data_IF_054360163923
#
_entry.id   IF_054360163923
#
_cell.length_a   1.000
_cell.length_b   1.000
_cell.length_c   1.000
_cell.angle_alpha   90.00
_cell.angle_beta   90.00
_cell.angle_gamma   90.00
#
_symmetry.space_group_name_H-M   'P 1'
#
loop_
_entity.id
_entity.type
_entity.pdbx_description
1 polymer ?
#
# COMPACT_ATOMS: atom_id res chain seq x y z
N UNK A 1 -18.35 34.33 -23.11
CA UNK A 1 -18.89 34.39 -21.92
C UNK A 1 -18.41 33.09 -21.41
N UNK A 2 -17.66 32.84 -20.40
CA UNK A 2 -17.43 31.87 -19.59
C UNK A 2 -16.41 30.96 -20.04
N UNK A 3 -14.76 31.00 -20.28
CA UNK A 3 -14.04 30.21 -20.49
C UNK A 3 -13.73 28.77 -19.11
N UNK A 4 -14.20 27.84 -19.71
CA UNK A 4 -13.52 26.54 -19.14
C UNK A 4 -12.13 26.76 -19.17
N UNK A 5 -11.84 27.37 -17.44
CA UNK A 5 -10.18 27.24 -17.28
C UNK A 5 -9.74 25.81 -17.23
N UNK A 6 -8.29 25.62 -17.32
CA UNK A 6 -7.78 24.12 -17.20
C UNK A 6 -7.83 23.77 -15.94
N UNK A 7 -8.46 22.81 -15.44
CA UNK A 7 -8.47 21.97 -14.31
C UNK A 7 -7.07 22.27 -13.48
N UNK A 8 -7.32 23.03 -12.28
CA UNK A 8 -5.78 22.95 -11.47
C UNK A 8 -5.38 21.68 -10.68
N UNK A 9 -4.88 20.72 -12.18
CA UNK A 9 -3.77 19.77 -11.81
C UNK A 9 -2.41 20.35 -11.98
N UNK A 10 -1.91 21.22 -10.50
CA UNK A 10 -0.95 21.65 -10.39
C UNK A 10 0.40 21.35 -11.48
N UNK A 11 1.28 22.07 -12.10
CA UNK A 11 2.21 22.18 -12.51
C UNK A 11 3.32 21.89 -12.06
N UNK A 12 3.83 20.58 -12.59
CA UNK A 12 4.82 20.40 -11.67
C UNK A 12 5.68 19.57 -10.47
N UNK A 13 6.16 18.28 -10.48
CA UNK A 13 6.83 18.00 -9.34
C UNK A 13 7.62 18.58 -8.50
N UNK A 14 8.64 19.42 -9.10
CA UNK A 14 9.16 20.64 -8.84
C UNK A 14 8.76 21.98 -7.86
N UNK A 15 7.55 22.36 -8.13
CA UNK A 15 6.92 23.19 -7.98
C UNK A 15 6.48 22.98 -6.28
N UNK A 16 5.64 21.15 -6.57
CA UNK A 16 5.53 20.70 -5.24
C UNK A 16 6.40 20.59 -3.95
N UNK A 17 7.89 20.02 -5.10
CA UNK A 17 9.17 19.87 -3.94
C UNK A 17 9.42 21.32 -3.25
N UNK A 18 9.22 21.67 -4.27
CA UNK A 18 9.17 23.67 -3.36
C UNK A 18 8.74 23.98 -2.41
N UNK A 19 7.19 23.28 -2.63
CA UNK A 19 6.16 23.84 -1.55
C UNK A 19 6.54 23.19 -0.01
N UNK A 20 6.70 22.25 -0.11
CA UNK A 20 6.77 21.04 0.74
C UNK A 20 8.01 21.48 1.60
N UNK A 21 9.79 21.71 0.72
CA UNK A 21 10.46 22.13 1.49
C UNK A 21 10.60 23.49 2.21
N UNK A 22 9.51 24.63 1.84
CA UNK A 22 9.35 25.75 2.65
C UNK A 22 7.89 25.73 3.26
N UNK A 23 7.44 24.27 3.64
CA UNK A 23 6.51 24.10 4.56
C UNK A 23 6.77 22.74 5.25
N UNK A 24 7.75 22.32 6.09
CA UNK A 24 7.85 20.41 6.53
C UNK A 24 6.31 20.33 7.73
N UNK A 25 5.74 21.30 8.18
CA UNK A 25 4.61 20.60 9.04
C UNK A 25 3.37 20.45 7.66
N UNK A 26 3.51 20.47 6.28
CA UNK A 26 2.58 20.02 5.48
C UNK A 26 2.78 18.29 4.93
N UNK A 27 1.51 18.04 5.31
CA UNK A 27 2.10 16.42 5.02
C UNK A 27 1.22 16.05 3.65
N UNK A 28 1.72 15.08 2.98
CA UNK A 28 1.42 15.04 1.38
C UNK A 28 0.25 13.78 1.77
N UNK A 29 -1.40 14.07 1.58
CA UNK A 29 -2.65 13.20 1.68
C UNK A 29 -3.30 13.65 0.66
N UNK A 30 -2.98 12.17 -0.32
CA UNK A 30 -3.56 11.73 -1.51
C UNK A 30 -4.92 11.13 -1.12
N UNK A 31 -5.61 12.55 -2.13
CA UNK A 31 -7.39 12.36 -1.97
C UNK A 31 -7.74 11.37 -3.15
N UNK A 32 -8.45 10.64 -2.65
CA UNK A 32 -9.31 9.84 -3.78
C UNK A 32 -10.46 10.28 -4.45
N UNK A 33 -10.59 10.44 -5.71
CA UNK A 33 -11.66 11.21 -6.28
C UNK A 33 -12.25 10.80 -7.15
N UNK A 34 -11.69 8.49 -6.67
CA UNK A 34 -12.85 7.67 -7.49
C UNK A 34 -13.44 6.82 -6.15
N UNK A 35 -13.64 5.80 -6.48
CA UNK A 35 -13.92 4.35 -5.74
C UNK A 35 -12.73 3.97 -4.97
N UNK A 36 -12.96 3.71 -3.72
CA UNK A 36 -11.40 2.75 -3.46
C UNK A 36 -11.05 1.60 -3.76
N UNK A 37 -12.26 1.03 -4.60
CA UNK A 37 -12.15 -0.30 -4.86
C UNK A 37 -11.37 -0.74 -6.05
N UNK A 38 -11.21 0.65 -7.10
CA UNK A 38 -9.72 0.74 -8.01
C UNK A 38 -8.68 0.35 -7.46
N UNK A 39 -8.58 1.65 -6.71
CA UNK A 39 -6.72 1.04 -5.73
C UNK A 39 -6.70 0.04 -4.92
N UNK A 40 -7.88 -0.76 -4.66
CA UNK A 40 -7.53 -1.90 -4.22
C UNK A 40 -7.74 -3.10 -5.52
N UNK A 41 -8.14 -2.91 -6.30
CA UNK A 41 -8.35 -3.58 -7.58
C UNK A 41 -6.85 -4.12 -7.96
N UNK A 42 -6.19 -2.61 -8.12
CA UNK A 42 -5.03 -2.51 -8.37
C UNK A 42 -3.51 -3.17 -7.57
N UNK A 43 -3.73 -3.02 -6.27
CA UNK A 43 -3.28 -3.42 -5.08
C UNK A 43 -3.01 -4.88 -5.40
N UNK A 44 -4.27 -5.89 -5.51
CA UNK A 44 -4.34 -7.07 -5.73
C UNK A 44 -4.00 -7.65 -7.11
N UNK A 45 -3.87 -7.31 -8.24
CA UNK A 45 -3.33 -7.10 -9.31
C UNK A 45 -1.76 -7.13 -9.38
N UNK A 46 -1.44 -6.20 -8.36
CA UNK A 46 0.30 -5.80 -7.98
C UNK A 46 0.66 -7.25 -7.24
N UNK A 47 -0.67 -7.42 -6.09
CA UNK A 47 0.39 -8.59 -5.32
C UNK A 47 0.36 -9.72 -6.11
N UNK A 48 -0.75 -10.29 -6.97
CA UNK A 48 -0.35 -11.69 -7.77
C UNK A 48 0.29 -11.71 -8.81
N UNK A 49 1.41 -10.27 -9.13
CA UNK A 49 1.65 -10.27 -10.50
C UNK A 49 3.70 -10.23 -9.60
N UNK A 50 3.48 -10.47 -8.15
CA UNK A 50 4.93 -10.55 -7.43
C UNK A 50 5.69 -11.82 -7.14
N UNK A 51 5.01 -12.52 -6.82
CA UNK A 51 4.94 -14.16 -7.28
C UNK A 51 4.71 -15.21 -7.26
N UNK A 52 5.31 -16.18 -7.85
CA UNK A 52 4.55 -17.49 -8.18
C UNK A 52 3.97 -18.13 -6.56
N UNK A 53 2.60 -18.40 -6.51
CA UNK A 53 1.75 -18.97 -5.08
C UNK A 53 1.51 -20.31 -6.04
N UNK A 54 1.79 -21.44 -4.59
CA UNK A 54 0.82 -22.74 -4.34
C UNK A 54 -0.72 -22.71 -4.37
N UNK A 55 -1.27 -23.44 -5.15
CA UNK A 55 -2.44 -23.27 -4.97
C UNK A 55 -3.07 -24.17 -4.27
N UNK A 56 -2.43 -25.28 -2.80
CA UNK A 56 -2.40 -25.58 -2.11
C UNK A 56 -2.81 -25.48 -0.79
N UNK A 57 -3.86 -25.30 -0.45
CA UNK A 57 -4.61 -24.95 1.13
C UNK A 57 -4.22 -26.06 1.92
N UNK A 58 -2.61 -25.90 2.39
CA UNK A 58 -2.24 -26.59 3.51
C UNK A 58 -2.48 -26.68 4.94
N UNK A 59 -3.21 -25.46 5.78
CA UNK A 59 -3.51 -25.47 7.17
C UNK A 59 -4.83 -24.84 7.05
N UNK A 60 -5.79 -24.65 8.28
CA UNK A 60 -7.08 -24.55 8.40
C UNK A 60 -7.16 -23.34 8.30
N UNK A 61 -5.93 -21.91 8.53
CA UNK A 61 -5.86 -20.84 8.42
C UNK A 61 -6.42 -20.84 6.47
N UNK A 62 -5.77 -21.41 5.92
CA UNK A 62 -5.70 -21.05 4.45
C UNK A 62 -7.39 -21.32 3.83
N UNK A 63 -7.97 -22.24 5.11
CA UNK A 63 -9.23 -22.41 4.53
C UNK A 63 -10.71 -21.48 5.01
N UNK A 64 -10.38 -20.66 5.79
CA UNK A 64 -10.53 -19.46 6.48
C UNK A 64 -10.44 -18.16 4.96
N UNK A 65 -9.46 -18.07 4.68
CA UNK A 65 -9.08 -16.77 3.76
C UNK A 65 -10.43 -16.43 3.00
N UNK A 66 -10.93 -15.46 3.08
CA UNK A 66 -11.77 -14.57 1.94
C UNK A 66 -10.95 -14.74 0.46
N UNK A 67 -11.33 -14.56 -0.86
CA UNK A 67 -10.43 -13.71 -1.75
C UNK A 67 -9.92 -12.71 -1.14
N UNK A 68 -8.63 -12.71 -2.20
CA UNK A 68 -7.71 -11.70 -1.47
C UNK A 68 -8.19 -10.16 -1.98
N UNK A 69 -9.27 -9.94 -2.74
CA UNK A 69 -9.74 -8.92 -2.68
C UNK A 69 -10.55 -8.18 -1.98
N UNK A 70 -11.84 -8.94 -1.54
CA UNK A 70 -12.23 -8.58 0.09
C UNK A 70 -11.64 -9.19 0.70
N UNK A 71 -11.09 -9.60 1.40
CA UNK A 71 -9.66 -9.22 2.16
C UNK A 71 -9.25 -8.11 2.24
N UNK A 72 -8.68 -8.21 1.13
CA UNK A 72 -7.93 -6.36 1.31
C UNK A 72 -8.93 -5.42 1.22
N UNK A 73 -9.92 -5.47 0.89
CA UNK A 73 -10.84 -3.96 0.96
C UNK A 73 -11.79 -4.28 2.64
N UNK A 74 -11.88 -5.19 3.73
CA UNK A 74 -11.59 -5.40 4.65
C UNK A 74 -11.07 -4.87 5.59
N UNK A 75 -9.36 -5.18 5.58
CA UNK A 75 -8.72 -4.81 6.03
C UNK A 75 -8.32 -3.18 5.91
N UNK A 76 -8.54 -2.37 4.64
CA UNK A 76 -8.61 -1.31 4.04
C UNK A 76 -9.68 -0.36 5.01
N UNK A 77 -10.76 -0.82 4.75
CA UNK A 77 -11.85 -0.17 5.61
C UNK A 77 -11.96 -0.49 6.99
N UNK A 78 -11.69 -1.43 7.48
CA UNK A 78 -11.87 -1.68 8.67
C UNK A 78 -10.48 -1.08 9.74
N UNK A 79 -9.59 -1.24 9.28
CA UNK A 79 -8.66 0.00 10.08
C UNK A 79 -8.60 1.12 9.50
N UNK A 80 -9.14 1.70 8.94
CA UNK A 80 -9.04 3.02 8.28
C UNK A 80 -8.14 3.67 7.50
N UNK A 81 -7.34 2.61 6.75
CA UNK A 81 -6.29 2.63 6.01
C UNK A 81 -6.27 4.10 5.18
N UNK A 82 -5.31 4.67 4.88
CA UNK A 82 -5.78 6.65 3.80
C UNK A 82 -4.89 5.63 2.60
N UNK A 83 -5.26 6.52 1.58
CA UNK A 83 -5.21 6.19 0.02
C UNK A 83 -3.80 6.10 0.15
N UNK A 84 -3.24 7.45 0.79
CA UNK A 84 -1.49 7.45 0.92
C UNK A 84 -1.03 6.23 1.89
N UNK A 85 -0.94 5.38 2.85
CA UNK A 85 -0.62 4.44 3.25
C UNK A 85 -0.85 3.40 1.62
N UNK A 86 -1.85 2.86 1.28
CA UNK A 86 -1.86 1.93 0.18
C UNK A 86 -1.33 1.94 -0.75
N UNK A 87 -0.95 2.89 -1.06
CA UNK A 87 -0.23 3.67 -2.41
C UNK A 87 1.56 3.66 -2.00
N UNK A 88 1.69 3.84 -0.63
CA UNK A 88 3.14 3.84 -0.18
C UNK A 88 3.67 2.32 0.03
N UNK A 89 2.34 1.33 0.35
CA UNK A 89 3.04 -0.07 0.49
C UNK A 89 3.01 -0.79 -0.86
N UNK A 90 2.15 0.23 -1.98
CA UNK A 90 2.49 -0.83 -3.28
C UNK A 90 3.42 0.00 -3.89
N UNK A 91 4.23 0.62 -3.57
CA UNK A 91 5.59 0.81 -4.04
C UNK A 91 6.68 0.55 -2.94
N UNK A 92 6.29 -0.20 -1.80
CA UNK A 92 7.18 -1.18 -0.98
C UNK A 92 6.74 -2.63 -1.42
N UNK A 93 5.86 -2.90 -2.36
CA UNK A 93 6.15 -4.32 -2.99
C UNK A 93 6.37 -4.77 -4.00
N UNK A 94 6.59 -3.12 -5.02
CA UNK A 94 7.11 -3.39 -6.31
C UNK A 94 8.92 -3.26 -5.77
N UNK A 95 9.66 -2.15 -4.52
CA UNK A 95 10.32 -3.02 -4.13
C UNK A 95 11.03 -4.44 -3.42
N UNK A 96 10.03 -4.98 -3.48
CA UNK A 96 9.65 -6.35 -2.99
C UNK A 96 10.25 -7.01 -3.98
N UNK A 97 9.62 -6.82 -5.25
CA UNK A 97 9.55 -7.72 -6.81
C UNK A 97 10.72 -7.76 -7.25
N UNK A 98 11.68 -6.37 -6.79
CA UNK A 98 12.76 -6.20 -7.12
C UNK A 98 13.89 -7.27 -6.53
N UNK A 99 13.91 -7.17 -5.20
CA UNK A 99 14.98 -7.36 -4.19
C UNK A 99 14.27 -9.48 -4.31
N UNK A 100 13.50 -10.02 -4.21
CA UNK A 100 13.32 -11.14 -4.47
C UNK A 100 14.10 -12.22 -4.81
N UNK A 101 14.56 -13.11 -5.04
CA UNK A 101 15.35 -14.02 -5.63
C UNK A 101 14.27 -14.43 -6.64
N UNK A 102 14.90 -14.70 -8.10
CA UNK A 102 14.26 -15.17 -9.34
C UNK A 102 13.40 -16.86 -9.57
N UNK A 103 13.97 -17.01 -8.94
CA UNK A 103 13.36 -18.43 -8.30
C UNK A 103 12.63 -18.74 -6.72
N UNK A 104 11.45 -17.72 -6.36
CA UNK A 104 11.30 -17.26 -5.12
C UNK A 104 9.53 -17.73 -5.28
N UNK A 105 9.11 -18.98 -4.58
CA UNK A 105 7.82 -19.16 -4.79
C UNK A 105 7.10 -19.05 -3.35
N UNK A 106 6.17 -18.36 -3.65
CA UNK A 106 5.25 -18.63 -2.33
C UNK A 106 4.30 -19.43 -1.97
N UNK A 107 3.38 -19.77 -0.65
CA UNK A 107 2.48 -20.54 -0.27
C UNK A 107 1.39 -19.85 -0.80
N UNK A 108 0.05 -20.56 -0.51
CA UNK A 108 -1.11 -20.24 -0.79
C UNK A 108 -1.26 -18.94 -0.12
N UNK A 109 -0.77 -18.55 0.96
CA UNK A 109 -1.19 -16.99 1.53
C UNK A 109 -0.31 -16.12 1.61
N UNK A 110 0.59 -16.42 0.87
CA UNK A 110 1.78 -15.40 0.66
C UNK A 110 1.02 -13.71 -0.11
N UNK A 111 0.33 -14.38 -0.93
CA UNK A 111 0.09 -12.18 -1.23
C UNK A 111 -0.68 -11.76 0.09
N UNK A 112 -1.49 -12.44 1.11
CA UNK A 112 -2.30 -12.06 2.09
C UNK A 112 -0.69 -11.62 3.18
N UNK A 113 -0.31 -12.10 3.73
CA UNK A 113 0.84 -11.92 4.25
C UNK A 113 1.89 -10.59 3.56
N UNK A 114 2.06 -10.65 2.19
CA UNK A 114 2.57 -9.71 1.58
C UNK A 114 2.02 -8.34 1.93
N UNK A 115 0.57 -8.01 1.73
CA UNK A 115 -0.36 -7.03 2.08
C UNK A 115 0.13 -6.62 3.21
N UNK A 116 0.22 -7.16 4.21
CA UNK A 116 -0.33 -7.08 5.61
C UNK A 116 0.90 -6.88 6.03
N UNK A 117 2.67 -6.95 5.43
CA UNK A 117 3.55 -6.42 5.97
C UNK A 117 3.58 -5.07 5.23
N UNK A 118 2.84 -5.39 4.26
CA UNK A 118 3.19 -4.04 3.42
C UNK A 118 2.32 -2.75 4.11
N UNK A 119 1.29 -2.64 4.35
CA UNK A 119 0.31 -1.69 4.82
C UNK A 119 0.67 -1.41 6.55
N UNK A 120 1.43 -2.75 7.26
CA UNK A 120 2.31 -2.23 8.72
C UNK A 120 3.01 -1.52 8.51
N UNK A 121 4.22 -1.58 7.43
CA UNK A 121 5.39 -1.10 7.13
C UNK A 121 5.10 0.62 6.91
N UNK A 122 4.02 0.48 6.01
CA UNK A 122 3.38 1.70 5.09
C UNK A 122 3.08 2.77 6.99
N UNK A 123 1.84 2.07 6.83
CA UNK A 123 1.82 2.60 7.99
C UNK A 123 2.26 3.46 9.19
N UNK A 124 3.19 2.87 10.02
CA UNK A 124 4.11 3.28 10.80
C UNK A 124 5.25 3.78 10.25
N UNK A 125 5.47 4.44 9.15
CA UNK A 125 6.40 5.22 8.18
C UNK A 125 5.74 6.58 8.17
N UNK A 126 4.18 6.10 7.70
CA UNK A 126 3.81 7.87 7.35
C UNK A 126 2.89 8.51 8.25
N UNK A 127 1.92 7.64 8.91
CA UNK A 127 1.45 8.09 10.03
C UNK A 127 1.74 7.67 11.34
N UNK A 128 2.35 8.71 12.03
CA UNK A 128 2.83 7.89 13.56
C UNK A 128 1.32 8.12 14.01
N UNK A 129 0.47 7.06 14.17
CA UNK A 129 -0.83 6.19 14.08
C UNK A 129 -0.86 5.39 14.77
N UNK A 130 -1.04 5.37 15.99
CA UNK A 130 -0.88 4.40 17.52
C UNK A 130 -2.15 3.49 17.19
N UNK A 131 -2.94 3.96 16.32
CA UNK A 131 -3.85 2.47 16.10
C UNK A 131 -3.93 1.91 15.11
N UNK A 132 -3.17 1.70 13.99
CA UNK A 132 -3.26 1.11 12.57
C UNK A 132 -2.69 -0.21 13.13
N UNK A 133 -1.70 0.03 13.47
CA UNK A 133 -1.32 -1.73 14.41
C UNK A 133 -1.99 -1.99 14.98
N UNK A 134 -2.34 -1.88 16.22
CA UNK A 134 -3.81 -2.68 16.99
C UNK A 134 -5.07 -3.39 16.15
N UNK A 135 -5.58 -1.71 15.39
CA UNK A 135 -6.65 -2.57 14.62
C UNK A 135 -6.46 -4.07 13.72
N UNK A 136 -4.90 -3.32 12.32
CA UNK A 136 -4.78 -4.74 11.92
C UNK A 136 -4.55 -6.02 12.75
N UNK A 137 -3.77 -5.86 13.97
CA UNK A 137 -3.87 -7.15 14.93
C UNK A 137 -5.21 -7.81 15.08
N UNK A 138 -6.13 -6.95 15.89
CA UNK A 138 -7.28 -6.81 16.18
C UNK A 138 -7.85 -8.16 15.11
N UNK A 139 -7.94 -7.51 13.72
CA UNK A 139 -8.98 -7.59 12.81
C UNK A 139 -8.64 -9.25 11.76
N UNK A 140 -7.30 -9.52 12.04
CA UNK A 140 -6.67 -10.41 11.50
C UNK A 140 -6.69 -11.54 12.23
N UNK A 141 -6.89 -11.37 13.67
CA UNK A 141 -6.67 -12.45 14.55
C UNK A 141 -7.29 -13.77 14.08
N UNK A 142 -8.31 -13.83 13.61
CA UNK A 142 -8.84 -15.33 13.66
C UNK A 142 -7.61 -16.25 12.38
N UNK A 143 -6.98 -15.56 11.91
CA UNK A 143 -6.09 -16.00 10.63
C UNK A 143 -4.58 -15.67 11.10
N UNK A 144 -4.57 -14.55 12.12
CA UNK A 144 -2.96 -14.98 12.04
C UNK A 144 -2.75 -14.48 13.96
N UNK A 145 -1.82 -15.17 14.16
CA UNK A 145 -1.27 -14.51 15.42
C UNK A 145 -0.43 -13.25 15.81
N UNK A 146 -0.35 -12.62 16.54
CA UNK A 146 0.64 -11.29 17.09
C UNK A 146 2.12 -11.63 16.42
N UNK A 147 2.57 -12.86 16.71
CA UNK A 147 4.42 -13.48 16.71
C UNK A 147 4.06 -13.31 15.41
N UNK A 148 3.48 -14.13 14.55
CA UNK A 148 3.46 -14.53 12.87
C UNK A 148 3.57 -13.37 12.00
N UNK A 149 2.69 -11.89 12.40
CA UNK A 149 2.78 -10.93 11.48
C UNK A 149 3.89 -10.16 11.91
N UNK A 150 4.46 -10.52 12.82
CA UNK A 150 5.50 -9.54 13.69
C UNK A 150 6.68 -10.12 12.33
N UNK A 151 6.72 -11.39 12.42
CA UNK A 151 7.59 -11.99 11.53
C UNK A 151 7.58 -11.37 10.54
N UNK A 152 6.30 -11.76 9.66
CA UNK A 152 6.00 -11.03 8.65
C UNK A 152 6.04 -9.68 8.40
N UNK A 153 6.47 -8.66 9.18
CA UNK A 153 6.86 -7.38 9.31
C UNK A 153 8.48 -7.27 9.18
N UNK A 154 9.42 -8.20 10.22
CA UNK A 154 10.47 -8.08 10.05
C UNK A 154 11.49 -8.88 8.76
N UNK A 155 10.63 -9.91 8.07
CA UNK A 155 10.90 -10.81 7.04
C UNK A 155 11.10 -9.64 5.65
N UNK A 156 9.68 -8.82 5.89
CA UNK A 156 9.64 -8.11 4.69
C UNK A 156 10.62 -6.98 4.57
N UNK A 157 10.54 -6.33 5.67
CA UNK A 157 11.67 -4.75 6.33
C UNK A 157 13.46 -5.98 5.50
N UNK A 158 13.30 -7.15 5.98
CA UNK A 158 15.08 -7.36 5.63
C UNK A 158 14.68 -7.66 4.11
N UNK A 159 13.83 -7.93 2.88
CA UNK A 159 13.33 -8.24 2.16
C UNK A 159 14.06 -6.72 1.26
N UNK A 160 13.59 -5.60 1.87
CA UNK A 160 13.69 -4.26 1.08
C UNK A 160 14.74 -3.62 2.08
N UNK A 161 15.50 -4.13 2.70
CA UNK A 161 16.76 -3.50 3.59
C UNK A 161 17.00 -2.36 4.31
N UNK A 162 15.44 -2.37 4.59
CA UNK A 162 15.49 -1.14 5.07
C UNK A 162 15.28 0.15 4.34
N UNK A 163 14.96 -0.12 3.38
CA UNK A 163 14.79 0.81 1.49
C UNK A 163 13.00 1.77 1.87
N UNK A 164 12.81 2.23 2.89
CA UNK A 164 12.12 2.71 3.23
C UNK A 164 11.51 4.42 2.54
N UNK A 165 12.39 4.73 2.67
CA UNK A 165 12.31 6.30 1.82
C UNK A 165 11.54 6.37 1.00
N UNK A 166 10.79 7.55 0.64
CA UNK A 166 10.01 7.18 -0.79
C UNK A 166 9.56 9.14 -0.33
N UNK A 167 10.53 9.23 -1.76
CA UNK A 167 10.57 10.73 -2.26
C UNK A 167 8.63 10.92 -2.74
N UNK A 168 8.44 12.47 -2.16
CA UNK A 168 7.09 13.04 -2.84
C UNK A 168 7.22 12.89 -4.21
N UNK A 169 8.27 13.35 -4.76
CA UNK A 169 8.43 13.19 -6.39
C UNK A 169 8.47 12.03 -6.72
N UNK A 170 9.03 10.99 -6.18
CA UNK A 170 8.38 9.30 -6.59
C UNK A 170 7.22 9.28 -6.21
N UNK A 171 6.56 8.92 -5.37
CA UNK A 171 5.40 9.01 -5.11
C UNK A 171 4.42 10.15 -6.02
N UNK A 172 4.80 11.04 -6.27
CA UNK A 172 3.68 11.76 -7.23
C UNK A 172 3.88 11.05 -8.63
N UNK A 173 5.14 10.76 -9.17
CA UNK A 173 5.02 10.14 -10.61
C UNK A 173 4.83 8.52 -10.18
N UNK A 174 4.41 7.98 -9.65
CA UNK A 174 4.10 6.82 -9.10
C UNK A 174 2.14 6.86 -9.61
N UNK A 175 1.82 7.51 -8.60
CA UNK A 175 0.17 7.91 -9.01
C UNK A 175 0.34 8.84 -10.55
N UNK A 176 0.96 9.74 -10.76
CA UNK A 176 0.55 10.12 -12.24
C UNK A 176 0.78 8.99 -13.35
N UNK A 177 2.03 8.50 -13.37
CA UNK A 177 1.91 7.16 -14.42
C UNK A 177 0.58 5.94 -14.59
N UNK A 178 0.16 6.26 -13.79
CA UNK A 178 -1.17 5.36 -12.90
C UNK A 178 -2.45 6.30 -12.84
N UNK A 179 -2.83 7.53 -13.37
CA UNK A 179 -4.10 7.67 -12.86
C UNK A 179 -5.38 7.81 -13.33
N UNK A 180 -5.16 6.71 -14.53
CA UNK A 180 -6.15 6.53 -15.44
C UNK A 180 -6.52 5.07 -14.96
N UNK A 181 -5.62 4.90 -13.98
CA UNK A 181 -5.98 3.21 -13.43
C UNK A 181 -6.66 3.21 -11.87
N UNK A 182 -5.87 4.44 -10.88
CA UNK A 182 -5.93 4.33 -10.05
C UNK A 182 -7.21 5.53 -9.45
N UNK A 183 -7.31 6.72 -10.06
CA UNK A 183 -8.50 7.75 -9.35
C UNK A 183 -8.18 8.60 -8.74
N UNK A 184 -6.78 8.87 -8.65
CA UNK A 184 -6.11 9.72 -7.55
C UNK A 184 -5.71 10.95 -7.91
N UNK A 185 -6.08 11.83 -6.71
CA UNK A 185 -5.81 13.34 -7.37
C UNK A 185 -4.47 13.84 -5.86
N UNK A 186 -3.88 14.50 -6.28
CA UNK A 186 -2.66 14.47 -5.06
C UNK A 186 -3.43 15.61 -3.69
N UNK A 187 -3.77 15.40 -2.75
CA UNK A 187 -3.97 16.95 -2.03
C UNK A 187 -2.61 16.72 -0.89
N UNK A 188 -2.48 18.64 -1.17
CA UNK A 188 -2.04 18.80 0.61
C UNK A 188 -2.42 18.78 1.70
N UNK A 189 -2.35 18.50 2.50
CA UNK A 189 -2.80 18.94 3.93
C UNK A 189 -2.07 19.21 4.86
#
# INVERSE_FOLDING_TARGET
>A
MTTLGPSLVFQNAYQLSSILDKHPSLSLSLKLRGSTDRLISYTVCTIRQLIQCSNQKASYQHMLLPDLHTFIRHVYRQCRLTPTVLVIALIYLLRLKKNLHSNARGEYDTPYKFFLASVMVSSKYIEDCVTHAPSIYRIVSPLYIPQELNAMERSFLGVLKFDLYVDIVDLYNFVDKRQEVLGLELGLK
#
